data_IF_400005146923
#
_entry.id   IF_400005146923
#
_cell.length_a   1.000
_cell.length_b   1.000
_cell.length_c   1.000
_cell.angle_alpha   90.00
_cell.angle_beta   90.00
_cell.angle_gamma   90.00
#
_symmetry.space_group_name_H-M   'P 1'
#
loop_
_entity.id
_entity.type
_entity.pdbx_description
1 polymer ?
#
# COMPACT_ATOMS: atom_id res chain seq x y z
N UNK A 1 5.42 9.10 -0.57
CA UNK A 1 6.19 8.35 0.26
C UNK A 1 7.22 7.81 0.19
N UNK A 2 7.25 6.42 0.11
CA UNK A 2 8.52 5.75 -0.30
C UNK A 2 9.30 5.12 -1.58
N UNK A 3 8.21 6.16 -2.54
CA UNK A 3 9.07 5.96 -3.70
C UNK A 3 10.53 6.23 -3.93
N UNK A 4 11.50 7.23 -3.23
CA UNK A 4 12.47 7.48 -3.60
C UNK A 4 13.72 6.19 -3.14
N UNK A 5 13.05 5.45 -2.05
CA UNK A 5 13.93 4.90 -1.49
C UNK A 5 14.21 3.67 -2.49
N UNK A 6 13.53 2.86 -2.92
CA UNK A 6 13.54 1.69 -3.98
C UNK A 6 14.60 2.27 -5.11
N UNK A 7 14.56 3.23 -5.52
CA UNK A 7 15.54 3.35 -6.69
C UNK A 7 16.88 4.07 -5.64
N UNK A 8 17.27 4.15 -5.03
CA UNK A 8 18.84 3.80 -4.52
C UNK A 8 19.13 2.33 -4.43
N UNK A 9 18.51 1.44 -4.76
CA UNK A 9 19.05 -0.20 -4.98
C UNK A 9 18.66 -0.91 -6.13
N UNK A 10 18.36 0.27 -7.41
CA UNK A 10 19.05 -0.57 -8.43
C UNK A 10 19.89 -0.84 -9.03
N UNK A 11 20.00 -1.49 -9.74
CA UNK A 11 21.64 -1.65 -10.44
C UNK A 11 22.70 -1.16 -10.60
N UNK A 12 22.33 0.33 -11.49
CA UNK A 12 22.75 1.15 -12.03
C UNK A 12 22.78 2.43 -11.44
N UNK A 13 22.63 2.34 -10.01
CA UNK A 13 22.17 3.93 -9.09
C UNK A 13 23.18 4.04 -8.48
N UNK A 14 23.80 5.00 -8.52
CA UNK A 14 24.82 5.59 -7.26
C UNK A 14 24.33 5.95 -6.36
N UNK A 15 24.46 5.12 -5.11
CA UNK A 15 24.42 5.23 -3.77
C UNK A 15 24.75 7.01 -3.45
N UNK A 16 23.19 7.44 -3.32
CA UNK A 16 23.08 8.83 -3.03
C UNK A 16 21.54 9.64 -2.21
N UNK A 17 22.41 9.86 -0.75
CA UNK A 17 21.03 10.31 -0.34
C UNK A 17 20.60 11.53 -0.26
N UNK A 18 19.95 12.00 -0.29
CA UNK A 18 19.39 13.12 -0.89
C UNK A 18 17.90 13.70 0.12
N UNK A 19 17.80 15.00 -0.29
CA UNK A 19 16.20 15.35 1.01
C UNK A 19 15.47 14.40 0.40
N UNK A 20 14.71 14.35 -0.28
CA UNK A 20 13.67 13.22 -0.78
C UNK A 20 13.73 11.84 -0.32
N UNK A 21 15.27 11.47 -0.22
CA UNK A 21 14.98 10.35 0.32
C UNK A 21 14.83 10.13 2.11
N UNK A 22 15.03 11.34 2.91
CA UNK A 22 15.17 11.34 4.08
C UNK A 22 13.80 11.67 4.12
N UNK A 23 13.07 12.47 3.99
CA UNK A 23 11.76 12.74 3.93
C UNK A 23 10.75 11.74 3.25
N UNK A 24 11.28 10.77 2.63
CA UNK A 24 10.48 9.70 2.44
C UNK A 24 10.56 8.52 3.62
N UNK A 25 11.37 8.64 4.03
CA UNK A 25 12.44 7.83 5.32
C UNK A 25 11.60 8.14 6.79
N UNK A 26 11.19 9.37 6.90
CA UNK A 26 10.78 9.86 7.83
C UNK A 26 9.31 9.86 7.84
N UNK A 27 8.64 9.86 6.80
CA UNK A 27 7.38 9.69 6.78
C UNK A 27 6.64 8.36 6.79
N UNK A 28 7.71 7.16 6.07
CA UNK A 28 7.41 5.86 6.62
C UNK A 28 7.17 5.32 8.25
N UNK A 29 8.77 6.11 8.74
CA UNK A 29 8.59 5.81 10.39
C UNK A 29 7.21 6.57 10.86
N UNK A 30 6.91 7.55 10.52
CA UNK A 30 5.90 8.26 11.54
C UNK A 30 4.50 7.49 11.01
N UNK A 31 4.52 6.91 9.90
CA UNK A 31 3.37 6.34 9.19
C UNK A 31 3.61 5.11 10.61
N UNK A 32 4.44 3.96 10.29
CA UNK A 32 4.65 2.98 11.21
C UNK A 32 4.36 3.12 12.47
N UNK A 33 4.64 4.32 13.38
CA UNK A 33 4.67 4.86 14.67
C UNK A 33 2.94 4.90 14.74
N UNK A 34 2.11 5.83 13.95
CA UNK A 34 0.79 5.74 13.61
C UNK A 34 -0.28 5.48 13.81
N UNK A 35 0.34 4.03 13.04
CA UNK A 35 -0.62 3.11 12.46
C UNK A 35 -1.42 2.70 13.29
N UNK A 36 -2.89 2.47 12.94
CA UNK A 36 -3.83 2.00 13.38
C UNK A 36 -3.80 0.38 14.43
N UNK A 37 -3.98 0.01 15.47
CA UNK A 37 -3.85 -1.63 15.99
C UNK A 37 -5.06 -2.32 15.49
N UNK A 38 -3.83 -2.99 14.31
CA UNK A 38 -4.42 -3.93 13.32
C UNK A 38 -5.40 -4.78 14.42
N UNK A 39 -6.37 -5.45 13.91
CA UNK A 39 -7.60 -6.29 14.33
C UNK A 39 -6.75 -7.59 13.90
N UNK A 40 -7.10 -8.58 14.87
CA UNK A 40 -6.81 -10.03 14.37
C UNK A 40 -8.27 -10.08 13.32
N UNK A 41 -7.50 -10.95 11.97
CA UNK A 41 -9.12 -11.89 11.59
C UNK A 41 -9.88 -13.18 12.12
N UNK A 42 -10.88 -12.49 11.93
CA UNK A 42 -12.38 -13.38 12.39
C UNK A 42 -13.11 -14.29 10.87
N UNK A 43 -12.05 -15.69 10.69
CA UNK A 43 -13.06 -16.05 9.81
C UNK A 43 -14.71 -16.32 9.85
N UNK A 44 -15.00 -16.12 10.70
CA UNK A 44 -16.72 -16.52 10.44
C UNK A 44 -17.51 -15.08 10.35
N UNK A 45 -16.81 -13.88 9.79
CA UNK A 45 -17.27 -12.73 9.27
C UNK A 45 -16.81 -12.45 8.23
N UNK A 46 -17.69 -11.06 7.66
CA UNK A 46 -17.36 -10.84 6.36
C UNK A 46 -16.32 -10.32 6.24
N UNK A 47 -15.45 -10.10 5.51
CA UNK A 47 -14.09 -9.28 4.79
C UNK A 47 -14.95 -8.57 3.40
N UNK A 48 -14.02 -6.86 3.86
CA UNK A 48 -14.30 -5.53 3.08
C UNK A 48 -12.87 -5.62 2.74
N UNK A 49 -12.82 -5.36 1.61
CA UNK A 49 -11.58 -5.05 0.51
C UNK A 49 -12.05 -3.22 0.02
N UNK A 50 -11.15 -2.16 0.69
CA UNK A 50 -11.18 -0.77 0.03
C UNK A 50 -9.27 -0.80 -1.11
N UNK A 51 -9.70 -0.62 -2.13
CA UNK A 51 -8.51 -0.49 -2.85
C UNK A 51 -8.15 1.12 -3.52
N UNK A 52 -6.99 1.15 -2.99
CA UNK A 52 -6.81 2.58 -4.49
C UNK A 52 -6.06 2.49 -5.11
N UNK A 53 -5.64 3.22 -6.07
CA UNK A 53 -4.27 3.34 -7.22
C UNK A 53 -3.90 4.95 -7.63
N UNK A 54 -2.70 4.84 -7.26
CA UNK A 54 -2.26 6.00 -8.21
C UNK A 54 -1.38 5.36 -9.61
N UNK A 55 -0.73 6.96 -9.70
CA UNK A 55 0.08 6.36 -11.23
C UNK A 55 1.41 5.78 -11.19
N UNK A 56 1.78 5.39 -10.17
CA UNK A 56 3.01 4.67 -9.55
C UNK A 56 2.55 3.81 -8.65
N UNK A 57 1.77 3.53 -7.41
CA UNK A 57 1.76 2.54 -6.86
C UNK A 57 -0.29 1.94 -7.08
N UNK A 58 -0.25 0.85 -6.54
CA UNK A 58 -2.00 0.50 -6.14
C UNK A 58 -1.50 -0.14 -4.43
N UNK A 59 -2.63 0.33 -3.83
CA UNK A 59 -2.86 -0.07 -2.86
C UNK A 59 -4.27 -0.82 -2.14
N UNK A 60 -4.64 -1.58 -0.82
CA UNK A 60 -5.32 -1.79 -0.67
C UNK A 60 -5.56 -2.36 0.79
N UNK A 61 -6.40 -1.98 1.93
CA UNK A 61 -6.92 -2.21 3.05
C UNK A 61 -7.90 -3.38 3.13
N UNK A 62 -7.59 -3.83 4.03
CA UNK A 62 -8.54 -5.71 4.11
C UNK A 62 -9.08 -5.16 5.94
N UNK A 63 -10.25 -4.72 5.64
CA UNK A 63 -10.89 -4.38 6.66
C UNK A 63 -12.08 -5.63 7.25
N UNK A 64 -12.24 -5.51 8.32
CA UNK A 64 -13.47 -6.19 8.94
C UNK A 64 -14.03 -5.72 10.38
N UNK A 65 -15.71 -5.48 10.22
CA UNK A 65 -16.80 -4.90 10.82
C UNK A 65 -16.46 -5.97 12.60
N UNK A 66 -16.05 -4.98 13.67
CA UNK A 66 -15.87 -5.86 14.94
C UNK A 66 -17.57 -5.97 15.49
N UNK A 67 -17.85 -6.60 16.39
CA UNK A 67 -19.21 -6.93 17.85
C UNK A 67 -19.82 -6.03 17.20
N UNK A 68 -19.16 -4.63 17.60
CA UNK A 68 -19.91 -3.36 17.71
C UNK A 68 -20.61 -2.93 16.12
N UNK A 69 -20.51 -3.57 15.25
CA UNK A 69 -20.22 -3.28 13.63
C UNK A 69 -19.24 -1.82 13.18
N UNK A 70 -18.18 -1.54 14.04
CA UNK A 70 -16.97 -0.52 13.43
C UNK A 70 -16.42 -1.50 12.85
N UNK A 71 -15.71 -0.92 11.83
CA UNK A 71 -14.71 -1.47 10.68
C UNK A 71 -13.41 -1.45 11.61
N UNK A 72 -12.58 -2.13 11.46
CA UNK A 72 -11.01 -2.62 11.74
C UNK A 72 -10.65 -2.89 10.63
N UNK A 73 -8.98 -1.87 10.34
CA UNK A 73 -8.05 -2.68 9.44
C UNK A 73 -7.35 -3.78 10.33
N UNK A 74 -7.44 -5.04 9.33
CA UNK A 74 -6.51 -6.19 9.50
C UNK A 74 -5.71 -6.39 9.06
N UNK A 75 -5.36 -5.69 7.60
CA UNK A 75 -3.96 -5.64 6.89
C UNK A 75 -3.85 -4.57 5.95
N UNK A 76 -2.72 -4.26 5.89
CA UNK A 76 -2.94 -3.11 4.25
C UNK A 76 -2.04 -3.89 3.09
N UNK A 77 -2.09 -3.68 2.16
CA UNK A 77 -1.20 -4.51 1.01
C UNK A 77 -0.65 -3.39 0.65
N UNK A 78 0.38 -2.60 -0.04
CA UNK A 78 0.58 -1.88 -1.45
C UNK A 78 1.46 -1.93 -2.28
N UNK A 79 2.21 -2.41 -3.55
CA UNK A 79 3.21 -2.37 -4.23
C UNK A 79 2.76 -1.55 -5.68
N UNK A 80 4.62 -0.73 -6.17
CA UNK A 80 4.75 -0.33 -6.81
C UNK A 80 4.04 -1.23 -7.95
N UNK A 81 3.50 0.30 -9.42
CA UNK A 81 3.10 -0.71 -10.55
C UNK A 81 4.41 -0.88 -11.88
N UNK A 82 4.50 -2.06 -11.87
CA UNK A 82 5.56 -2.51 -13.44
C UNK A 82 5.34 -1.59 -14.13
N UNK A 83 6.61 -0.93 -14.91
CA UNK A 83 6.71 -0.42 -16.19
C UNK A 83 5.31 -0.45 -17.09
N UNK A 84 5.08 -1.74 -17.73
CA UNK A 84 4.20 -1.98 -17.76
C UNK A 84 2.45 -1.56 -17.71
N UNK A 85 2.46 -1.82 -16.46
CA UNK A 85 1.19 -1.38 -15.45
C UNK A 85 1.21 -0.13 -15.46
N UNK A 86 2.00 0.72 -15.15
CA UNK A 86 2.23 2.16 -15.37
C UNK A 86 1.32 2.95 -16.19
N UNK A 87 0.88 2.06 -17.69
CA UNK A 87 0.46 2.32 -18.84
C UNK A 87 -0.89 2.04 -18.56
N UNK A 88 -1.69 1.21 -17.86
CA UNK A 88 -2.98 0.56 -17.39
C UNK A 88 -4.12 2.38 -17.64
N UNK A 89 -5.04 2.27 -17.57
CA UNK A 89 -6.55 3.19 -17.48
C UNK A 89 -6.38 3.27 -16.39
N UNK A 90 -6.63 4.58 -15.66
CA UNK A 90 -7.12 4.51 -13.86
C UNK A 90 -7.96 3.39 -13.60
N UNK A 91 -9.68 2.89 -14.06
CA UNK A 91 -10.39 2.00 -14.38
C UNK A 91 -9.32 0.47 -14.02
N UNK A 92 -7.90 0.34 -14.85
CA UNK A 92 -7.65 -1.26 -14.75
C UNK A 92 -6.56 -1.47 -14.07
N UNK A 93 -6.05 -0.12 -13.57
CA UNK A 93 -5.33 -0.09 -12.50
C UNK A 93 -6.02 -0.05 -10.94
N UNK A 94 -7.08 0.41 -11.04
CA UNK A 94 -8.17 -0.12 -9.82
C UNK A 94 -8.10 -1.46 -9.70
N UNK A 95 -8.65 -1.92 -10.91
CA UNK A 95 -9.17 -3.53 -11.43
C UNK A 95 -7.77 -4.39 -10.81
N UNK A 96 -6.67 -4.19 -11.05
CA UNK A 96 -5.29 -4.53 -10.75
C UNK A 96 -5.53 -4.35 -9.32
N UNK A 97 -5.55 -3.36 -8.25
CA UNK A 97 -5.34 -3.26 -7.04
C UNK A 97 -6.09 -4.41 -6.11
N UNK A 98 -7.97 -4.22 -6.90
CA UNK A 98 -8.60 -5.56 -6.59
C UNK A 98 -8.13 -7.15 -6.81
N UNK A 99 -7.36 -7.37 -8.06
CA UNK A 99 -6.88 -8.65 -8.24
C UNK A 99 -5.86 -8.82 -7.41
N UNK A 100 -5.40 -7.88 -7.01
CA UNK A 100 -3.73 -7.69 -6.34
C UNK A 100 -4.03 -8.42 -4.95
N UNK A 101 -4.67 -8.10 -4.26
CA UNK A 101 -5.38 -8.43 -2.76
C UNK A 101 -6.42 -9.56 -2.65
N UNK A 102 -6.91 -9.81 -3.74
CA UNK A 102 -7.81 -11.23 -3.75
C UNK A 102 -7.10 -12.85 -3.91
N UNK A 103 -5.80 -12.59 -4.42
CA UNK A 103 -5.03 -13.87 -4.79
C UNK A 103 -3.58 -13.47 -4.50
#
# INVERSE_FOLDING_TARGET
MARPLPNLFKKDASWCWEVEHDEGFQAVKESLIRVPILALPDPDRPFSIVCDASDFAIGCALLQADAEGCERVIAFESRQLKTAEKNYRVHDKELLAMKYDLV
#
